data_IF_001932709213
#
_entry.id   IF_001932709213
#
_cell.length_a   1.000
_cell.length_b   1.000
_cell.length_c   1.000
_cell.angle_alpha   90.00
_cell.angle_beta   90.00
_cell.angle_gamma   90.00
#
_symmetry.space_group_name_H-M   'P 1'
#
loop_
_entity.id
_entity.type
_entity.pdbx_description
1 polymer ?
#
# COMPACT_ATOMS: atom_id res chain seq x y z
N UNK A 1 37.63 -18.23 -7.26
CA UNK A 1 37.01 -19.31 -8.00
C UNK A 1 36.44 -18.72 -8.62
N UNK A 2 36.24 -19.65 -10.12
CA UNK A 2 35.29 -19.05 -11.41
C UNK A 2 34.05 -19.41 -11.01
N UNK A 3 33.29 -18.37 -11.15
CA UNK A 3 31.42 -17.95 -11.23
C UNK A 3 31.25 -19.37 -12.44
N UNK A 4 30.72 -20.88 -11.03
CA UNK A 4 29.62 -21.90 -12.04
C UNK A 4 28.77 -20.89 -13.27
N UNK A 5 28.23 -21.63 -13.89
CA UNK A 5 27.34 -20.65 -14.63
C UNK A 5 25.93 -21.01 -14.01
N UNK A 6 25.03 -19.65 -13.89
CA UNK A 6 23.55 -19.70 -13.76
C UNK A 6 22.98 -20.99 -13.91
N UNK A 7 21.85 -21.40 -13.08
CA UNK A 7 21.74 -22.81 -13.17
C UNK A 7 19.85 -22.89 -12.93
N UNK A 8 19.12 -23.74 -13.01
CA UNK A 8 17.93 -23.55 -13.59
C UNK A 8 17.05 -24.99 -12.61
N UNK A 9 16.39 -24.46 -11.54
CA UNK A 9 15.88 -25.67 -10.99
C UNK A 9 14.19 -25.95 -11.03
N UNK A 10 13.93 -26.68 -11.78
CA UNK A 10 12.74 -27.51 -11.90
C UNK A 10 12.19 -28.29 -10.36
N UNK A 11 10.94 -27.88 -10.25
CA UNK A 11 9.55 -27.83 -8.96
C UNK A 11 8.77 -28.57 -9.82
N UNK A 12 8.39 -29.54 -9.48
CA UNK A 12 6.62 -30.37 -10.25
C UNK A 12 6.14 -31.13 -8.85
N UNK A 13 5.33 -30.28 -7.75
CA UNK A 13 4.56 -30.87 -7.32
C UNK A 13 3.76 -32.49 -7.43
N UNK A 14 3.53 -32.90 -8.76
CA UNK A 14 3.11 -33.58 -9.09
C UNK A 14 3.92 -35.26 -9.19
N UNK A 15 4.92 -34.70 -9.82
CA UNK A 15 5.74 -36.13 -10.70
C UNK A 15 6.96 -35.82 -10.41
N UNK A 16 7.42 -35.11 -9.50
CA UNK A 16 9.13 -34.72 -8.95
C UNK A 16 9.21 -35.23 -7.63
N UNK A 17 10.37 -35.62 -7.37
CA UNK A 17 11.35 -36.37 -7.04
C UNK A 17 12.34 -35.30 -5.62
N UNK A 18 12.35 -35.38 -4.09
CA UNK A 18 13.31 -34.78 -3.88
C UNK A 18 14.43 -34.71 -3.81
N UNK A 19 14.77 -36.24 -4.01
CA UNK A 19 15.87 -37.22 -4.41
C UNK A 19 16.76 -37.10 -5.73
N UNK A 20 15.92 -35.93 -6.30
CA UNK A 20 16.84 -35.79 -7.84
C UNK A 20 17.58 -34.77 -7.83
N UNK A 21 18.12 -34.36 -9.01
CA UNK A 21 19.42 -32.85 -9.13
C UNK A 21 18.16 -31.96 -8.77
N UNK A 22 17.43 -31.77 -9.55
CA UNK A 22 16.17 -30.56 -10.15
C UNK A 22 16.85 -29.72 -11.09
N UNK A 23 17.74 -30.37 -12.17
CA UNK A 23 18.00 -29.83 -13.30
C UNK A 23 17.24 -30.19 -14.55
N UNK A 24 16.44 -30.69 -14.60
CA UNK A 24 15.82 -30.64 -15.84
C UNK A 24 14.36 -30.77 -15.57
N UNK A 25 13.17 -30.84 -16.42
CA UNK A 25 11.92 -31.20 -15.96
C UNK A 25 12.00 -32.36 -16.00
N UNK A 26 12.62 -33.70 -15.98
CA UNK A 26 12.30 -34.94 -15.94
C UNK A 26 13.10 -35.01 -14.40
N UNK A 27 13.73 -34.91 -14.23
CA UNK A 27 14.42 -34.40 -13.22
C UNK A 27 14.09 -33.28 -11.74
N UNK A 28 13.34 -32.73 -11.76
CA UNK A 28 12.38 -31.97 -11.42
C UNK A 28 12.29 -32.59 -9.25
N UNK A 29 12.71 -31.18 -8.57
CA UNK A 29 12.13 -31.71 -7.24
C UNK A 29 10.66 -31.62 -7.22
N UNK A 30 10.29 -31.87 -5.83
CA UNK A 30 8.58 -31.94 -5.57
C UNK A 30 7.93 -31.16 -4.84
N UNK A 31 9.33 -30.59 -3.97
CA UNK A 31 8.73 -29.77 -2.46
C UNK A 31 9.39 -28.29 -2.27
N UNK A 32 8.70 -27.87 -2.03
CA UNK A 32 9.27 -26.46 -0.97
C UNK A 32 10.17 -26.55 -0.08
N UNK A 33 9.82 -27.91 0.83
CA UNK A 33 10.95 -28.62 1.24
C UNK A 33 12.38 -28.14 0.68
N UNK A 34 12.24 -28.89 -0.41
CA UNK A 34 13.99 -28.66 -1.10
C UNK A 34 14.22 -27.88 -1.55
N UNK A 35 13.15 -26.66 -1.96
CA UNK A 35 13.98 -25.77 -2.51
C UNK A 35 14.38 -24.59 -1.28
N UNK A 36 13.62 -24.75 -0.17
CA UNK A 36 14.07 -24.03 1.17
C UNK A 36 15.17 -24.40 1.53
N UNK A 37 15.83 -25.66 1.75
CA UNK A 37 17.22 -26.38 2.51
C UNK A 37 18.15 -25.91 1.15
N UNK A 38 18.14 -25.55 -0.08
CA UNK A 38 18.82 -25.01 -1.14
C UNK A 38 19.67 -24.00 -0.68
N UNK A 39 20.62 -23.63 -0.97
CA UNK A 39 20.92 -21.94 -0.91
C UNK A 39 21.64 -21.64 -2.56
N UNK A 40 20.81 -20.56 -3.10
CA UNK A 40 21.11 -20.62 -4.59
C UNK A 40 21.96 -19.56 -4.69
N UNK A 41 22.96 -19.51 -6.06
CA UNK A 41 23.47 -18.69 -6.61
C UNK A 41 23.14 -17.31 -7.74
N UNK A 42 24.07 -16.45 -7.23
CA UNK A 42 23.84 -15.12 -8.39
C UNK A 42 22.91 -16.02 -9.27
N UNK A 43 22.28 -15.33 -10.39
CA UNK A 43 21.86 -15.64 -11.53
C UNK A 43 20.71 -17.21 -11.43
N UNK A 44 20.85 -17.86 -10.57
CA UNK A 44 19.99 -18.96 -10.10
C UNK A 44 18.39 -18.82 -10.58
N UNK A 45 17.70 -19.99 -11.27
CA UNK A 45 16.59 -19.80 -11.62
C UNK A 45 15.64 -20.96 -10.88
N UNK A 46 14.75 -20.77 -10.26
CA UNK A 46 13.52 -21.54 -9.12
C UNK A 46 12.25 -21.99 -10.34
N UNK A 47 11.96 -22.88 -11.00
CA UNK A 47 10.75 -22.88 -11.94
C UNK A 47 9.91 -23.51 -11.26
N UNK A 48 8.82 -23.67 -11.36
CA UNK A 48 7.87 -24.01 -10.86
C UNK A 48 6.53 -24.65 -11.97
N UNK A 49 6.37 -25.94 -11.53
CA UNK A 49 5.68 -26.04 -12.90
C UNK A 49 4.35 -25.82 -12.56
N UNK A 50 3.39 -25.13 -13.74
CA UNK A 50 2.01 -24.57 -13.85
C UNK A 50 1.16 -25.45 -13.66
N UNK A 51 -0.17 -25.13 -13.23
CA UNK A 51 -1.12 -26.05 -12.72
C UNK A 51 -1.04 -27.16 -11.61
N UNK A 52 -0.43 -26.60 -10.54
CA UNK A 52 -0.02 -26.98 -9.52
C UNK A 52 0.22 -26.51 -8.09
N UNK A 53 -0.61 -27.22 -7.49
CA UNK A 53 -0.59 -26.36 -5.77
C UNK A 53 1.00 -26.75 -5.30
N UNK A 54 1.64 -26.15 -4.55
CA UNK A 54 2.83 -26.21 -3.66
C UNK A 54 2.59 -25.97 -2.71
N UNK A 55 2.29 -26.62 -1.38
CA UNK A 55 2.20 -26.66 -0.11
C UNK A 55 3.04 -26.35 1.12
N UNK A 56 2.78 -25.48 1.29
CA UNK A 56 3.38 -24.66 2.36
C UNK A 56 4.51 -22.93 2.27
N UNK A 57 4.98 -22.74 3.17
CA UNK A 57 6.10 -21.60 2.69
C UNK A 57 7.44 -21.78 1.91
N UNK A 58 7.08 -20.55 0.98
CA UNK A 58 8.28 -20.64 -0.23
C UNK A 58 9.60 -19.53 0.61
N UNK A 59 10.20 -20.00 1.36
CA UNK A 59 12.15 -19.47 1.54
C UNK A 59 13.10 -19.91 0.99
N UNK A 60 13.07 -19.99 0.02
CA UNK A 60 14.47 -20.10 -1.08
C UNK A 60 15.48 -19.05 -0.19
N UNK A 61 16.65 -19.95 0.03
CA UNK A 61 18.26 -19.31 0.82
C UNK A 61 18.69 -18.47 -0.43
N UNK A 62 20.19 -17.79 0.28
CA UNK A 62 21.36 -17.21 -0.45
C UNK A 62 20.66 -15.64 -1.46
N UNK A 63 21.74 -15.11 -2.01
CA UNK A 63 22.04 -13.74 -1.88
C UNK A 63 21.84 -13.55 -3.91
N UNK A 64 21.04 -12.87 -4.68
CA UNK A 64 21.69 -12.63 -6.00
C UNK A 64 23.02 -11.48 -6.12
N UNK A 65 23.48 -10.87 -7.19
CA UNK A 65 23.36 -9.14 -7.48
C UNK A 65 23.16 -9.00 -8.33
N UNK A 66 23.37 -7.69 -8.13
CA UNK A 66 22.99 -6.16 -9.10
C UNK A 66 22.77 -6.78 -10.76
N UNK A 67 23.94 -7.40 -10.78
CA UNK A 67 24.14 -7.74 -12.26
C UNK A 67 23.22 -9.40 -12.76
N UNK A 68 22.94 -10.23 -11.74
CA UNK A 68 22.55 -11.37 -11.90
C UNK A 68 22.02 -11.95 -10.50
N UNK A 69 20.19 -11.08 -10.82
CA UNK A 69 19.15 -11.70 -9.35
C UNK A 69 18.89 -13.04 -9.73
N UNK A 70 18.69 -13.64 -8.22
CA UNK A 70 17.94 -15.06 -8.68
C UNK A 70 16.64 -14.58 -8.18
N UNK A 71 15.87 -16.01 -9.50
CA UNK A 71 14.69 -15.58 -9.63
C UNK A 71 14.02 -16.38 -9.55
N UNK A 72 12.41 -16.50 -9.26
CA UNK A 72 11.73 -17.26 -8.80
C UNK A 72 10.79 -17.50 -9.72
N UNK A 73 10.11 -18.16 -10.65
CA UNK A 73 8.80 -18.58 -11.22
C UNK A 73 8.59 -19.34 -11.80
N UNK A 74 7.92 -19.91 -13.63
CA UNK A 74 6.91 -20.78 -13.89
C UNK A 74 7.81 -21.52 -14.63
N UNK A 75 7.38 -22.99 -15.17
CA UNK A 75 7.40 -23.86 -16.45
C UNK A 75 6.32 -24.26 -16.45
N UNK A 76 6.03 -24.69 -18.15
CA UNK A 76 5.20 -25.42 -18.60
C UNK A 76 3.93 -24.33 -19.45
N UNK A 77 3.00 -24.44 -19.45
CA UNK A 77 1.70 -24.16 -19.98
C UNK A 77 0.33 -23.88 -18.86
N UNK A 78 -0.35 -22.87 -18.57
CA UNK A 78 -2.04 -23.13 -18.54
C UNK A 78 -1.97 -22.09 -17.06
N UNK A 79 -2.75 -22.19 -16.21
CA UNK A 79 -2.62 -21.19 -14.90
C UNK A 79 -1.17 -21.97 -13.92
N UNK A 80 -0.78 -20.22 -13.36
CA UNK A 80 -0.01 -20.15 -12.37
C UNK A 80 0.27 -21.36 -11.23
N UNK A 81 1.26 -21.76 -11.08
CA UNK A 81 1.89 -22.18 -9.94
C UNK A 81 1.02 -21.49 -9.04
N UNK A 82 0.58 -22.43 -8.03
CA UNK A 82 -0.03 -22.12 -6.41
C UNK A 82 0.78 -21.87 -5.62
N UNK A 83 1.42 -21.18 -4.28
CA UNK A 83 1.71 -21.26 -3.48
C UNK A 83 0.56 -21.37 -2.01
N UNK A 84 0.37 -22.06 -1.71
CA UNK A 84 -0.41 -22.30 -0.83
C UNK A 84 0.30 -22.44 0.72
N UNK A 85 -0.16 -21.67 1.55
CA UNK A 85 0.65 -21.60 2.92
C UNK A 85 -0.30 -22.52 3.95
N UNK A 86 -1.39 -22.57 3.66
CA UNK A 86 -2.63 -23.06 4.30
C UNK A 86 -3.21 -22.52 5.71
N UNK A 87 -3.12 -21.32 5.75
CA UNK A 87 -3.91 -20.59 6.93
C UNK A 87 -2.24 -20.37 7.88
N UNK A 88 -1.12 -20.39 7.83
CA UNK A 88 0.02 -20.40 8.24
C UNK A 88 0.08 -18.84 9.01
N UNK A 89 0.85 -18.92 10.14
CA UNK A 89 0.20 -17.46 11.02
C UNK A 89 2.01 -17.31 11.74
N UNK A 90 2.24 -15.99 11.96
CA UNK A 90 3.40 -15.95 12.85
C UNK A 90 2.69 -15.43 14.12
N UNK A 91 3.17 -15.54 14.87
CA UNK A 91 3.03 -14.42 16.61
C UNK A 91 3.65 -13.10 16.66
N UNK A 92 3.26 -12.67 18.06
CA UNK A 92 3.68 -11.41 18.29
C UNK A 92 4.81 -11.53 19.27
N UNK A 93 4.79 -12.58 19.59
CA UNK A 93 6.02 -13.36 20.93
C UNK A 93 7.15 -14.04 20.30
N UNK A 94 6.97 -14.90 19.19
CA UNK A 94 7.34 -15.45 17.94
C UNK A 94 7.95 -15.05 17.24
N UNK A 95 8.40 -15.69 16.09
CA UNK A 95 8.70 -15.17 14.76
C UNK A 95 7.51 -15.22 13.96
N UNK A 96 7.49 -13.90 13.35
CA UNK A 96 6.31 -13.05 12.69
C UNK A 96 6.05 -13.85 10.96
N UNK A 97 7.53 -14.22 10.75
CA UNK A 97 8.35 -14.83 9.27
C UNK A 97 7.54 -15.79 8.99
N UNK A 98 7.45 -16.56 10.18
CA UNK A 98 6.26 -18.11 9.74
C UNK A 98 4.80 -17.81 9.27
N UNK A 99 4.36 -16.44 9.18
CA UNK A 99 3.02 -15.83 8.57
C UNK A 99 3.65 -15.92 7.14
N UNK A 100 3.90 -16.01 6.44
CA UNK A 100 4.61 -15.76 4.91
C UNK A 100 4.04 -16.81 3.96
N UNK A 101 3.12 -16.77 3.55
CA UNK A 101 3.17 -17.99 2.13
C UNK A 101 4.74 -17.68 1.36
N UNK A 102 5.12 -16.57 1.11
CA UNK A 102 6.56 -15.96 0.85
C UNK A 102 7.70 -15.14 1.26
N UNK A 103 8.16 -16.01 1.93
CA UNK A 103 9.41 -15.02 2.51
C UNK A 103 10.75 -14.81 1.64
N UNK A 104 11.00 -13.59 2.14
CA UNK A 104 12.58 -12.89 2.32
C UNK A 104 13.19 -12.60 3.56
N UNK A 105 14.02 -13.15 3.75
CA UNK A 105 14.69 -12.18 5.28
C UNK A 105 15.95 -12.33 5.08
N UNK A 106 16.34 -10.63 5.10
CA UNK A 106 17.90 -10.34 5.27
C UNK A 106 18.51 -10.91 4.19
N UNK A 107 17.72 -11.10 2.46
CA UNK A 107 18.41 -11.37 1.43
C UNK A 107 17.91 -10.01 0.56
N UNK A 108 18.70 -10.79 -0.26
CA UNK A 108 18.91 -9.34 -1.96
C UNK A 108 18.96 -10.23 -2.80
N UNK A 109 18.60 -9.03 -3.58
CA UNK A 109 18.82 -9.52 -5.48
C UNK A 109 17.68 -10.61 -5.64
N UNK A 110 16.67 -10.83 -5.59
CA UNK A 110 15.27 -11.82 -5.67
C UNK A 110 14.19 -11.01 -6.59
N UNK A 111 13.37 -11.59 -7.28
CA UNK A 111 12.81 -11.56 -8.48
C UNK A 111 11.56 -12.64 -8.16
N UNK A 112 10.24 -12.37 -8.12
CA UNK A 112 9.36 -13.24 -8.00
C UNK A 112 8.66 -12.66 -9.32
N UNK A 113 7.99 -13.82 -9.77
CA UNK A 113 7.30 -13.54 -11.21
C UNK A 113 6.57 -14.66 -11.74
N UNK A 114 5.23 -13.75 -11.67
CA UNK A 114 3.71 -14.99 -12.08
C UNK A 114 3.49 -16.21 -11.75
N UNK A 115 3.69 -15.83 -9.91
CA UNK A 115 2.68 -16.91 -9.07
C UNK A 115 1.60 -17.11 -8.40
N UNK A 116 0.75 -17.37 -8.36
CA UNK A 116 -0.44 -17.36 -7.60
C UNK A 116 -0.31 -17.79 -6.17
N UNK A 117 -0.60 -17.01 -5.39
CA UNK A 117 0.00 -16.68 -3.68
C UNK A 117 -1.22 -17.12 -2.61
N UNK A 118 -1.73 -17.80 -1.76
CA UNK A 118 -3.09 -18.06 -1.20
C UNK A 118 -2.44 -18.16 0.59
N UNK A 119 -2.58 -17.59 1.48
CA UNK A 119 -2.33 -18.12 2.66
C UNK A 119 -3.67 -17.85 3.58
N UNK A 120 -4.70 -18.76 3.62
CA UNK A 120 -6.32 -18.89 3.62
C UNK A 120 -6.47 -20.38 4.70
N UNK A 121 -6.67 -19.23 6.09
CA UNK A 121 -6.71 -20.42 7.11
C UNK A 121 -8.44 -20.26 7.03
N UNK A 122 -9.12 -21.61 6.83
CA UNK A 122 -10.77 -22.14 7.04
C UNK A 122 -11.43 -21.41 8.21
N UNK A 123 -10.64 -22.23 9.52
CA UNK A 123 -11.08 -22.16 10.52
C UNK A 123 -11.14 -20.91 11.51
N UNK A 124 -10.18 -19.60 10.64
CA UNK A 124 -10.17 -18.52 11.46
C UNK A 124 -11.15 -17.71 11.43
N UNK A 125 -11.72 -17.44 12.82
CA UNK A 125 -12.94 -17.05 12.61
C UNK A 125 -12.88 -15.20 13.78
N UNK A 126 -12.49 -14.00 12.51
CA UNK A 126 -12.57 -13.06 13.53
C UNK A 126 -13.63 -12.83 14.65
N UNK A 127 -13.19 -12.73 15.89
CA UNK A 127 -14.05 -12.58 16.62
C UNK A 127 -13.82 -11.02 16.94
N UNK A 128 -15.37 -10.32 17.16
CA UNK A 128 -15.08 -8.21 17.60
C UNK A 128 -14.99 -8.75 18.90
N UNK A 129 -14.08 -7.64 19.26
CA UNK A 129 -14.20 -7.27 20.74
C UNK A 129 -14.58 -5.82 21.02
N UNK A 130 -15.59 -5.40 21.09
CA UNK A 130 -16.40 -3.72 20.85
C UNK A 130 -15.46 -2.94 22.04
N UNK A 131 -14.19 -2.74 22.07
CA UNK A 131 -13.73 -1.76 22.84
C UNK A 131 -13.68 -0.38 21.87
N UNK A 132 -14.12 0.66 22.26
CA UNK A 132 -14.25 2.15 21.84
C UNK A 132 -13.01 2.54 21.99
N UNK A 133 -12.12 3.10 21.33
CA UNK A 133 -11.23 3.27 21.19
C UNK A 133 -11.29 5.12 22.06
N UNK A 134 -10.25 5.44 22.63
CA UNK A 134 -11.37 6.51 23.16
C UNK A 134 -10.88 8.34 22.67
N UNK A 135 -10.28 7.87 21.27
CA UNK A 135 -10.31 9.45 20.48
C UNK A 135 -10.43 9.07 19.25
N UNK A 136 -10.47 7.82 18.66
CA UNK A 136 -11.25 7.61 17.21
C UNK A 136 -12.41 6.88 17.25
N UNK A 137 -12.86 7.09 17.94
CA UNK A 137 -14.71 6.74 18.41
C UNK A 137 -14.50 4.80 17.53
N UNK A 138 -13.54 4.26 17.07
CA UNK A 138 -13.29 3.00 15.87
C UNK A 138 -13.50 2.12 16.96
N UNK A 139 -13.90 0.68 16.57
CA UNK A 139 -14.17 -0.45 16.87
C UNK A 139 -12.66 -1.15 16.53
N UNK A 140 -11.80 -1.26 17.91
CA UNK A 140 -10.96 -2.23 17.75
C UNK A 140 -11.50 -3.35 18.21
N UNK A 141 -10.62 -4.51 17.43
CA UNK A 141 -10.54 -5.77 17.68
C UNK A 141 -9.54 -6.64 18.15
N UNK A 142 -9.32 -6.85 19.25
CA UNK A 142 -8.54 -8.04 19.39
C UNK A 142 -8.72 -8.86 19.38
N UNK A 143 -7.68 -9.58 18.67
CA UNK A 143 -7.74 -11.18 18.40
C UNK A 143 -7.31 -11.55 20.15
N UNK A 144 -7.35 -12.63 20.67
CA UNK A 144 -6.96 -12.97 21.53
C UNK A 144 -5.24 -13.80 21.01
N UNK A 145 -5.17 -14.16 19.84
CA UNK A 145 -3.96 -15.25 19.22
C UNK A 145 -3.22 -14.11 18.49
N UNK A 146 -3.30 -12.92 18.13
CA UNK A 146 -2.02 -11.94 17.33
C UNK A 146 -1.95 -12.68 16.36
N UNK A 147 -2.27 -13.24 15.33
CA UNK A 147 -1.69 -13.65 14.55
C UNK A 147 -1.92 -13.09 12.67
N UNK A 148 -0.37 -12.77 12.59
CA UNK A 148 0.18 -12.40 11.45
C UNK A 148 0.08 -13.37 10.28
N UNK A 149 -0.42 -13.07 9.44
CA UNK A 149 -0.39 -13.82 7.79
C UNK A 149 -0.35 -12.98 6.91
N UNK A 150 0.60 -13.33 5.58
CA UNK A 150 1.16 -12.46 4.82
C UNK A 150 0.93 -13.19 3.56
N UNK A 151 0.58 -12.60 2.26
CA UNK A 151 0.96 -13.30 0.99
C UNK A 151 2.75 -13.37 0.96
N UNK A 152 2.87 -12.10 0.44
CA UNK A 152 4.51 -12.34 0.69
C UNK A 152 5.20 -11.17 1.85
N UNK A 153 6.51 -11.50 2.49
CA UNK A 153 6.78 -10.95 3.41
C UNK A 153 8.64 -10.85 3.24
N UNK A 154 8.79 -9.53 2.81
CA UNK A 154 10.14 -9.12 2.48
C UNK A 154 10.97 -8.33 4.04
N UNK A 155 11.44 -8.62 4.60
CA UNK A 155 11.45 -8.08 5.87
C UNK A 155 13.27 -8.16 6.19
N UNK A 156 13.87 -6.97 5.98
CA UNK A 156 14.73 -6.72 6.91
C UNK A 156 15.31 -6.53 8.23
N UNK A 157 15.66 -6.87 9.16
CA UNK A 157 16.00 -6.71 10.43
C UNK A 157 17.79 -7.00 10.95
N UNK A 158 17.79 -5.62 11.38
CA UNK A 158 19.27 -5.24 11.81
C UNK A 158 20.43 -4.96 10.60
N UNK A 159 20.24 -5.00 9.58
CA UNK A 159 20.70 -5.44 8.28
C UNK A 159 21.44 -4.80 7.38
N UNK A 160 21.07 -3.15 7.93
CA UNK A 160 21.69 -1.83 6.63
C UNK A 160 21.02 -1.92 5.76
N UNK A 161 21.21 -1.45 4.47
CA UNK A 161 19.93 -2.06 3.46
C UNK A 161 20.06 -2.71 2.93
N UNK A 162 18.94 -2.80 2.42
CA UNK A 162 18.45 -4.17 1.51
C UNK A 162 18.31 -3.70 0.24
N UNK A 163 18.76 -4.74 -0.79
CA UNK A 163 18.66 -4.40 -2.04
C UNK A 163 17.75 -5.09 -2.78
N UNK A 164 16.95 -4.51 -3.66
CA UNK A 164 16.37 -5.33 -5.04
C UNK A 164 15.77 -6.59 -4.90
N UNK A 165 14.49 -5.98 -4.70
CA UNK A 165 12.90 -7.22 -4.54
C UNK A 165 12.47 -7.31 -5.58
N UNK A 166 11.57 -7.59 -6.69
CA UNK A 166 11.32 -7.27 -7.81
C UNK A 166 9.87 -8.39 -7.25
N UNK A 167 8.47 -7.87 -7.20
CA UNK A 167 7.23 -9.02 -6.92
C UNK A 167 6.54 -8.76 -8.02
N UNK A 168 6.28 -9.18 -9.17
CA UNK A 168 5.85 -9.01 -10.58
C UNK A 168 4.61 -10.39 -11.12
N UNK A 169 3.77 -9.96 -11.12
CA UNK A 169 2.61 -10.39 -12.41
C UNK A 169 2.48 -11.49 -11.55
N UNK A 170 2.09 -11.42 -10.18
CA UNK A 170 1.27 -12.58 -9.08
C UNK A 170 0.06 -12.06 -9.00
N UNK A 171 -0.66 -13.33 -8.54
CA UNK A 171 -2.31 -13.32 -8.48
C UNK A 171 -2.00 -13.57 -6.81
N UNK A 172 -2.05 -12.38 -5.88
CA UNK A 172 -2.00 -12.65 -4.33
C UNK A 172 -3.68 -12.79 -3.45
N UNK A 173 -4.00 -13.98 -3.08
CA UNK A 173 -5.39 -13.36 -2.61
C UNK A 173 -5.71 -14.75 -1.37
N UNK A 174 -6.94 -14.39 -0.93
CA UNK A 174 -7.33 -14.77 0.41
C UNK A 174 -6.26 -15.05 1.15
N UNK A 175 -5.66 -14.16 1.92
CA UNK A 175 -5.01 -13.62 2.90
C UNK A 175 -5.66 -13.32 4.40
N UNK A 176 -6.40 -14.12 4.74
CA UNK A 176 -7.29 -14.09 5.92
C UNK A 176 -6.52 -13.84 7.16
N UNK A 177 -6.74 -12.79 8.46
CA UNK A 177 -6.08 -12.80 9.15
C UNK A 177 -6.78 -11.46 10.43
N UNK A 178 -6.05 -10.82 11.43
CA UNK A 178 -6.72 -10.00 12.02
C UNK A 178 -6.17 -8.56 11.60
N UNK A 179 -7.87 -8.01 10.99
CA UNK A 179 -7.70 -6.73 10.48
C UNK A 179 -7.44 -5.91 11.16
N UNK A 180 -7.52 -5.37 12.51
CA UNK A 180 -7.01 -4.11 13.42
C UNK A 180 -5.67 -3.91 13.10
N UNK A 181 -4.77 -4.48 12.54
CA UNK A 181 -3.12 -4.27 13.43
C UNK A 181 -2.39 -4.17 12.31
N UNK A 182 -2.54 -4.20 10.52
CA UNK A 182 -1.78 -4.32 9.79
C UNK A 182 -1.11 -5.96 10.07
N UNK A 183 -2.11 -6.71 10.77
CA UNK A 183 -1.25 -8.42 10.57
C UNK A 183 -2.16 -9.27 9.44
N UNK A 184 -2.81 -8.77 8.26
CA UNK A 184 -3.21 -9.54 7.51
C UNK A 184 -2.66 -8.87 6.22
N UNK A 185 -1.70 -8.67 5.52
CA UNK A 185 -1.43 -8.28 4.12
C UNK A 185 -1.08 -8.97 3.00
N UNK A 186 -1.85 -8.63 2.01
CA UNK A 186 -0.81 -8.85 0.44
C UNK A 186 0.05 -9.30 0.29
N UNK A 187 0.99 -7.82 -0.21
CA UNK A 187 2.31 -7.83 0.09
C UNK A 187 2.90 -7.09 0.97
N UNK A 188 3.49 -6.95 1.83
CA UNK A 188 4.19 -6.97 3.21
C UNK A 188 6.20 -6.41 3.16
N UNK A 189 6.64 -5.44 2.25
CA UNK A 189 7.96 -4.94 2.68
C UNK A 189 8.00 -3.79 4.12
N UNK A 190 9.00 -4.36 4.61
CA UNK A 190 9.62 -3.95 6.19
C UNK A 190 10.93 -3.87 6.33
N UNK A 191 11.58 -3.02 6.68
CA UNK A 191 12.65 -2.80 8.01
C UNK A 191 12.24 -2.61 9.34
N UNK A 192 12.97 -3.44 10.29
CA UNK A 192 13.13 -3.47 11.55
C UNK A 192 14.21 -3.51 11.91
N UNK A 193 14.11 -3.64 13.56
CA UNK A 193 15.13 -3.59 14.08
C UNK A 193 15.54 -3.30 15.59
N UNK A 194 16.24 -3.83 16.83
CA UNK A 194 16.53 -3.54 17.53
C UNK A 194 17.15 -1.91 18.16
N UNK A 195 16.98 -1.54 18.67
CA UNK A 195 16.94 0.02 19.13
C UNK A 195 18.73 0.37 19.20
N UNK A 196 19.72 -0.41 19.50
CA UNK A 196 21.37 -1.00 19.78
C UNK A 196 21.61 -1.78 18.64
N UNK A 197 20.48 -2.10 17.39
CA UNK A 197 20.84 -2.88 16.41
C UNK A 197 21.24 -1.97 15.17
N UNK A 198 21.78 -2.73 13.81
CA UNK A 198 21.99 -1.94 12.82
C UNK A 198 20.85 -1.08 12.27
N UNK A 199 20.69 0.02 12.22
CA UNK A 199 19.96 0.79 11.44
C UNK A 199 19.70 0.20 9.76
N UNK A 200 18.17 0.30 9.47
CA UNK A 200 17.97 -0.30 8.92
C UNK A 200 16.90 -0.30 7.24
N UNK A 201 17.40 -0.04 6.20
CA UNK A 201 16.37 0.56 5.24
C UNK A 201 16.59 -0.71 3.98
N UNK A 202 16.46 0.26 3.07
CA UNK A 202 16.19 -0.72 1.44
C UNK A 202 16.00 0.21 0.32
N UNK A 203 16.59 0.05 -0.46
CA UNK A 203 16.89 0.50 -2.18
C UNK A 203 16.49 -0.63 -3.08
N UNK A 204 15.51 0.12 -3.98
CA UNK A 204 15.02 -0.88 -5.30
C UNK A 204 13.92 -1.86 -4.91
N UNK A 205 12.79 -1.61 -4.38
CA UNK A 205 12.03 -2.42 -4.26
C UNK A 205 10.58 -2.36 -5.77
N UNK A 206 10.51 -3.12 -6.31
CA UNK A 206 9.56 -3.18 -7.40
C UNK A 206 8.44 -3.85 -6.68
N UNK A 207 6.94 -3.48 -7.32
CA UNK A 207 5.82 -4.36 -6.93
C UNK A 207 4.90 -4.02 -8.33
N UNK A 208 4.64 -4.79 -8.88
CA UNK A 208 4.18 -4.68 -10.21
C UNK A 208 3.45 -5.60 -11.29
N UNK A 209 2.49 -5.29 -11.77
CA UNK A 209 1.32 -5.61 -12.69
C UNK A 209 1.02 -7.06 -11.97
N UNK A 210 0.76 -6.90 -10.50
CA UNK A 210 0.10 -8.07 -9.50
C UNK A 210 -1.38 -7.39 -9.42
N UNK A 211 -2.18 -8.64 -9.23
CA UNK A 211 -3.68 -8.65 -9.24
C UNK A 211 -3.92 -9.66 -7.26
N UNK A 212 -4.29 -8.29 -6.51
CA UNK A 212 -4.12 -8.62 -4.78
C UNK A 212 -5.95 -8.38 -4.73
N UNK A 213 -6.58 -9.63 -4.14
CA UNK A 213 -7.72 -9.61 -3.61
C UNK A 213 -8.28 -9.92 -2.72
N UNK A 214 -9.06 -9.91 -1.80
CA UNK A 214 -10.02 -10.64 -1.02
C UNK A 214 -8.56 -10.61 0.29
N UNK A 215 -7.90 -9.44 0.55
CA UNK A 215 -7.06 -9.52 2.39
C UNK A 215 -8.07 -8.72 3.02
N UNK A 216 -7.28 -9.58 4.53
CA UNK A 216 -8.55 -9.14 5.62
C UNK A 216 -7.74 -7.43 6.06
N UNK A 217 -6.40 -7.14 5.41
CA UNK A 217 -6.51 -5.91 5.86
C UNK A 217 -5.46 -4.89 5.00
N UNK A 218 -4.31 -5.20 4.51
CA UNK A 218 -3.72 -4.25 3.21
C UNK A 218 -3.22 -5.17 2.50
N UNK A 219 -3.60 -4.20 1.11
CA UNK A 219 -3.02 -4.97 -0.29
C UNK A 219 -1.39 -4.89 -0.08
N UNK A 220 -0.99 -3.79 -0.20
CA UNK A 220 0.56 -3.40 -0.35
C UNK A 220 1.06 -2.90 0.85
N UNK A 221 1.90 -3.20 1.20
CA UNK A 221 2.38 -2.30 2.31
C UNK A 221 3.51 -1.73 2.33
N UNK A 222 4.13 -1.03 2.79
CA UNK A 222 5.63 -1.05 2.83
C UNK A 222 6.69 0.15 4.37
N UNK A 223 6.76 -0.48 4.57
CA UNK A 223 6.75 -0.31 6.32
C UNK A 223 8.04 0.26 6.48
N UNK A 224 8.56 1.02 7.54
CA UNK A 224 10.24 1.12 8.44
C UNK A 224 9.89 1.28 9.78
N UNK A 225 10.47 0.43 10.68
CA UNK A 225 10.47 0.81 12.21
C UNK A 225 11.83 2.06 12.73
N UNK A 226 12.26 2.25 11.84
CA UNK A 226 13.46 3.00 11.36
C UNK A 226 12.82 4.52 10.95
N UNK A 227 11.82 5.44 12.29
CA UNK A 227 11.12 6.24 12.32
C UNK A 227 11.24 7.24 12.91
N UNK A 228 12.06 6.82 14.31
CA UNK A 228 11.61 8.60 15.06
C UNK A 228 12.86 9.42 14.60
N UNK A 229 12.60 10.90 14.71
CA UNK A 229 12.64 12.40 14.97
C UNK A 229 12.05 13.20 14.09
N UNK A 230 11.13 13.12 13.21
CA UNK A 230 10.17 13.74 12.25
C UNK A 230 9.33 14.88 13.29
N UNK A 231 9.49 14.72 14.36
CA UNK A 231 8.65 15.53 15.54
C UNK A 231 7.27 14.57 15.42
N UNK A 232 6.87 13.50 14.78
CA UNK A 232 6.09 12.15 14.98
C UNK A 232 5.83 12.23 16.60
N UNK A 233 4.99 12.57 17.41
CA UNK A 233 4.71 12.04 18.77
C UNK A 233 3.87 11.28 18.62
N UNK A 234 4.05 9.66 18.21
CA UNK A 234 3.15 8.60 18.48
C UNK A 234 2.64 8.74 20.35
N UNK A 235 1.84 9.32 20.57
CA UNK A 235 1.07 9.92 21.64
C UNK A 235 1.27 8.63 22.67
N UNK A 236 2.05 8.41 23.85
CA UNK A 236 2.43 7.35 24.48
C UNK A 236 0.97 6.67 25.10
N UNK A 237 0.39 6.00 23.90
CA UNK A 237 -0.66 4.96 24.29
C UNK A 237 -0.15 3.42 24.40
N UNK A 238 -1.22 3.34 24.78
CA UNK A 238 -0.56 1.26 25.36
C UNK A 238 -0.84 1.02 23.86
N UNK A 239 -1.89 0.78 23.33
CA UNK A 239 -2.01 0.49 22.23
C UNK A 239 -1.00 0.50 21.08
N UNK A 240 0.07 1.89 21.08
CA UNK A 240 1.21 1.68 20.29
C UNK A 240 2.66 0.51 20.40
N UNK A 241 2.57 0.39 21.74
CA UNK A 241 3.17 -0.52 22.43
C UNK A 241 3.51 -1.74 22.04
N UNK A 242 1.97 -2.64 21.25
CA UNK A 242 2.18 -3.91 20.84
C UNK A 242 1.91 -3.64 19.46
N UNK A 243 1.95 -2.57 18.84
CA UNK A 243 1.74 -2.41 17.30
C UNK A 243 3.09 -2.69 16.63
N UNK A 244 3.15 -3.67 15.66
CA UNK A 244 4.55 -4.72 15.13
C UNK A 244 5.23 -3.00 14.25
N UNK A 245 4.16 -2.10 13.63
CA UNK A 245 4.21 -1.15 12.55
C UNK A 245 4.81 0.39 13.63
N UNK A 246 4.16 0.21 15.40
CA UNK A 246 4.26 1.35 15.49
C UNK A 246 5.42 1.41 16.47
N UNK A 247 6.01 0.24 16.16
CA UNK A 247 7.48 0.37 17.74
C UNK A 247 8.64 1.26 16.65
N UNK A 248 8.83 2.19 16.63
CA UNK A 248 10.02 2.85 15.96
C UNK A 248 11.40 2.48 16.98
N UNK A 249 12.45 2.38 16.32
CA UNK A 249 13.67 1.73 16.99
C UNK A 249 14.84 2.59 17.31
N UNK A 250 14.54 3.32 16.41
CA UNK A 250 15.63 4.62 16.40
C UNK A 250 15.72 5.68 14.86
N UNK A 251 16.26 6.72 14.67
CA UNK A 251 16.19 7.65 13.57
C UNK A 251 15.68 7.12 12.22
N UNK A 252 14.76 8.01 11.56
CA UNK A 252 14.10 7.96 10.63
C UNK A 252 15.44 7.66 9.70
N UNK A 253 15.23 6.75 8.66
CA UNK A 253 16.01 6.28 7.34
C UNK A 253 14.90 6.10 6.48
N UNK A 254 15.25 7.06 5.78
CA UNK A 254 14.23 6.66 4.43
C UNK A 254 14.70 5.65 3.62
N UNK A 255 13.88 4.53 3.27
CA UNK A 255 13.82 3.93 2.05
C UNK A 255 13.98 4.40 0.80
N UNK A 256 14.53 4.02 -0.81
CA UNK A 256 14.82 4.90 -1.94
C UNK A 256 14.49 3.93 -3.08
N UNK A 257 14.19 4.44 -3.99
CA UNK A 257 13.62 3.72 -5.22
C UNK A 257 12.52 2.77 -5.48
N UNK A 258 11.66 3.10 -4.47
CA UNK A 258 10.73 1.78 -4.04
C UNK A 258 9.70 2.26 -5.19
N UNK A 259 8.77 1.26 -5.91
CA UNK A 259 7.86 1.79 -7.33
C UNK A 259 6.92 0.43 -7.14
N UNK A 260 5.76 1.12 -7.30
CA UNK A 260 3.95 0.27 -7.21
C UNK A 260 3.42 0.85 -7.90
N UNK A 261 3.39 -0.24 -9.15
CA UNK A 261 2.76 0.33 -10.57
C UNK A 261 2.37 -0.76 -11.32
N UNK A 262 1.18 -0.36 -11.83
CA UNK A 262 0.20 -1.28 -12.70
C UNK A 262 -0.44 -2.35 -12.16
N UNK A 263 -0.64 -2.55 -10.62
CA UNK A 263 -1.24 -3.42 -10.03
C UNK A 263 -2.96 -3.04 -9.66
N UNK A 264 -3.53 -4.36 -10.06
CA UNK A 264 -5.22 -4.72 -9.41
C UNK A 264 -5.33 -4.85 -7.97
N UNK A 265 -6.16 -4.19 -7.14
CA UNK A 265 -6.02 -4.10 -5.59
C UNK A 265 -7.93 -3.96 -5.71
N UNK A 266 -8.26 -5.50 -5.06
CA UNK A 266 -9.73 -5.35 -5.45
C UNK A 266 -9.76 -5.51 -3.66
N UNK A 267 -10.83 -5.63 -2.97
CA UNK A 267 -11.52 -5.55 -2.01
C UNK A 267 -10.89 -6.05 -0.58
N UNK A 268 -10.10 -4.68 -0.33
CA UNK A 268 -9.27 -4.80 1.05
C UNK A 268 -9.65 -4.57 2.22
N UNK A 269 -9.40 -4.84 3.18
CA UNK A 269 -10.55 -4.58 4.41
C UNK A 269 -10.12 -3.44 5.13
N UNK A 270 -8.99 -3.13 4.85
CA UNK A 270 -8.03 -1.91 5.43
C UNK A 270 -7.94 -1.25 4.34
N UNK A 271 -6.41 -0.41 4.09
CA UNK A 271 -5.70 0.06 2.60
C UNK A 271 -5.68 -0.89 1.46
N UNK A 272 -5.80 -0.15 0.68
CA UNK A 272 -5.02 -0.66 -0.71
C UNK A 272 -3.48 -0.28 -0.70
N UNK A 273 -3.08 0.54 -0.96
CA UNK A 273 -1.53 0.60 -1.16
C UNK A 273 -0.98 1.74 0.25
N UNK A 274 -0.13 1.25 1.15
CA UNK A 274 0.66 2.13 2.00
C UNK A 274 1.67 2.08 1.78
N UNK A 275 2.59 3.25 2.02
CA UNK A 275 4.16 3.72 2.10
C UNK A 275 4.04 4.27 3.50
N UNK A 276 5.53 3.89 3.65
CA UNK A 276 6.07 4.51 5.01
C UNK A 276 7.43 5.01 5.42
N UNK A 277 8.52 6.34 5.60
CA UNK A 277 9.82 6.32 5.90
C UNK A 277 10.38 5.94 4.40
N UNK A 278 9.85 6.36 3.56
CA UNK A 278 10.27 5.80 1.99
C UNK A 278 10.82 8.00 1.58
N UNK A 279 11.80 7.76 0.41
CA UNK A 279 12.08 9.44 -0.07
C UNK A 279 11.63 8.66 -1.52
N UNK A 280 11.20 9.81 -2.66
CA UNK A 280 10.80 9.92 -3.57
C UNK A 280 9.88 8.80 -4.66
N UNK A 281 8.96 8.15 -3.76
CA UNK A 281 8.45 6.61 -3.79
C UNK A 281 7.42 7.27 -4.87
N UNK A 282 7.17 5.85 -6.17
CA UNK A 282 6.34 6.38 -7.17
C UNK A 282 5.33 5.36 -6.95
N UNK A 283 4.14 5.63 -7.14
CA UNK A 283 2.86 4.71 -7.21
C UNK A 283 1.79 5.44 -7.94
N UNK A 284 2.14 4.03 -9.18
CA UNK A 284 1.36 4.41 -10.71
C UNK A 284 0.87 3.73 -11.27
N UNK A 285 -0.17 4.09 -12.01
CA UNK A 285 -0.98 2.83 -12.92
C UNK A 285 -1.48 1.84 -12.27
N UNK A 286 -1.66 1.94 -10.88
CA UNK A 286 -2.86 1.10 -10.01
C UNK A 286 -4.30 1.54 -10.42
N UNK A 287 -5.13 0.15 -9.85
CA UNK A 287 -6.49 0.15 -10.18
C UNK A 287 -6.68 -0.36 -8.83
N UNK A 288 -7.44 0.38 -7.89
CA UNK A 288 -8.03 0.53 -6.66
C UNK A 288 -8.96 -0.05 -5.97
N UNK A 289 -9.92 -0.84 -6.07
CA UNK A 289 -11.55 -0.48 -6.32
C UNK A 289 -11.85 -1.49 -4.60
N UNK A 290 -13.04 -0.79 -3.93
CA UNK A 290 -13.99 -1.58 -2.73
C UNK A 290 -12.44 -1.80 -1.97
N UNK A 291 -11.54 -0.91 -1.53
CA UNK A 291 -10.74 -0.61 -0.43
C UNK A 291 -11.13 -0.36 1.03
N UNK A 292 -10.74 -0.37 2.10
CA UNK A 292 -12.12 0.15 3.31
C UNK A 292 -12.99 -0.35 3.56
N UNK A 293 -13.07 -2.08 2.85
CA UNK A 293 -14.57 -1.85 3.03
C UNK A 293 -15.11 -2.80 4.48
N UNK A 294 -14.13 -2.92 5.39
CA UNK A 294 -14.68 -2.87 6.76
C UNK A 294 -14.60 -1.75 7.35
N UNK A 295 -15.21 -0.86 7.62
CA UNK A 295 -15.61 -0.13 8.52
C UNK A 295 -15.00 0.20 9.68
N UNK A 296 -15.12 -1.14 10.40
CA UNK A 296 -14.74 -1.03 11.98
C UNK A 296 -13.51 -1.20 12.09
N UNK A 297 -13.17 -0.82 11.35
CA UNK A 297 -11.41 -0.89 11.26
C UNK A 297 -10.54 0.54 11.01
N UNK A 298 -11.30 1.61 10.67
CA UNK A 298 -11.19 2.98 10.50
C UNK A 298 -10.36 3.60 11.64
N UNK A 299 -9.28 4.36 11.31
CA UNK A 299 -8.89 5.14 10.01
C UNK A 299 -8.10 4.40 9.06
N UNK A 300 -8.98 4.47 7.74
CA UNK A 300 -7.80 3.83 6.77
C UNK A 300 -8.36 4.65 5.48
N UNK A 301 -7.17 4.44 4.58
CA UNK A 301 -7.29 5.52 3.29
C UNK A 301 -7.17 3.85 1.83
N UNK A 302 -7.80 4.67 0.45
CA UNK A 302 -7.05 3.69 -0.31
C UNK A 302 -5.61 3.33 -0.80
N UNK A 303 -5.05 4.59 -0.88
CA UNK A 303 -3.46 4.73 -1.83
C UNK A 303 -3.10 6.60 -0.30
N UNK A 304 -2.05 6.13 0.29
CA UNK A 304 -1.53 6.71 1.27
C UNK A 304 0.04 6.68 1.36
N UNK A 305 0.59 7.83 1.90
CA UNK A 305 1.87 7.98 2.25
C UNK A 305 1.71 8.27 4.15
N UNK A 306 3.15 7.93 4.88
CA UNK A 306 3.20 8.36 5.88
C UNK A 306 4.84 8.48 6.08
N UNK A 307 5.23 9.63 6.73
CA UNK A 307 6.14 9.65 7.65
C UNK A 307 7.00 10.14 5.87
N UNK A 308 7.30 10.45 5.08
CA UNK A 308 8.08 9.88 3.48
C UNK A 308 8.09 10.91 3.06
N UNK A 309 8.82 11.48 2.03
CA UNK A 309 9.16 12.64 1.08
C UNK A 309 8.90 12.36 0.03
N UNK A 310 8.61 12.94 -0.32
CA UNK A 310 8.69 13.17 -1.76
C UNK A 310 7.93 12.44 -2.90
N UNK A 311 7.02 11.49 -2.05
CA UNK A 311 6.12 10.92 -2.69
C UNK A 311 5.33 11.05 -4.14
N UNK A 312 4.88 10.70 -5.11
CA UNK A 312 4.47 10.64 -6.15
C UNK A 312 3.11 10.02 -6.36
N UNK A 313 2.32 10.21 -6.57
CA UNK A 313 0.82 9.54 -7.24
C UNK A 313 0.33 9.64 -8.57
N UNK A 314 0.01 9.09 -9.52
CA UNK A 314 -0.03 9.77 -10.84
C UNK A 314 -0.80 8.49 -11.34
N UNK A 315 -1.34 8.54 -12.57
CA UNK A 315 -2.29 8.03 -13.12
C UNK A 315 -2.55 6.99 -12.42
N UNK A 316 -3.05 6.70 -11.47
CA UNK A 316 -3.96 5.50 -10.44
C UNK A 316 -5.37 6.06 -10.61
N UNK A 317 -6.26 4.98 -10.88
CA UNK A 317 -7.63 4.91 -10.70
C UNK A 317 -7.86 4.44 -9.48
N UNK A 318 -8.58 5.42 -8.43
CA UNK A 318 -9.16 4.58 -7.28
C UNK A 318 -10.76 4.95 -6.97
N UNK A 319 -11.58 3.85 -6.45
CA UNK A 319 -13.17 4.22 -6.79
C UNK A 319 -13.75 2.85 -5.50
N UNK A 320 -14.73 3.59 -5.05
CA UNK A 320 -15.26 2.57 -4.22
C UNK A 320 -15.21 2.46 -2.88
N UNK A 321 -14.35 3.34 -2.20
CA UNK A 321 -13.80 3.09 -1.22
C UNK A 321 -14.82 3.30 -0.02
N UNK A 322 -14.86 2.37 1.06
CA UNK A 322 -15.75 2.65 2.29
C UNK A 322 -15.36 3.60 3.54
N UNK A 323 -16.45 3.88 3.96
CA UNK A 323 -15.67 4.88 5.42
C UNK A 323 -15.46 5.52 5.35
N UNK A 324 -16.33 6.75 6.61
CA UNK A 324 -16.77 7.94 6.39
C UNK A 324 -15.51 8.80 7.40
N UNK A 325 -14.78 7.56 8.24
CA UNK A 325 -13.85 8.16 9.05
C UNK A 325 -12.56 7.77 8.31
N UNK A 326 -11.43 8.47 7.83
CA UNK A 326 -11.07 8.57 6.53
C UNK A 326 -11.67 7.87 4.86
N UNK A 327 -11.02 6.93 4.75
CA UNK A 327 -12.10 6.78 3.08
C UNK A 327 -11.64 7.35 2.06
N UNK A 328 -10.76 7.99 2.10
CA UNK A 328 -10.53 8.78 0.97
C UNK A 328 -9.46 7.76 -0.08
N UNK A 329 -9.45 8.30 -1.87
CA UNK A 329 -8.92 7.51 -2.27
C UNK A 329 -7.38 8.05 -2.36
N UNK A 330 -7.20 8.85 -1.68
CA UNK A 330 -5.63 9.24 -1.65
C UNK A 330 -5.05 10.41 -0.22
N UNK A 331 -3.97 9.64 0.30
CA UNK A 331 -3.46 10.65 2.31
C UNK A 331 -2.59 10.86 2.09
N UNK A 332 -2.15 12.09 2.07
CA UNK A 332 -0.93 12.46 2.50
C UNK A 332 -0.94 12.19 3.89
N UNK A 333 -0.52 11.59 4.63
CA UNK A 333 -0.53 11.55 6.33
C UNK A 333 0.56 12.08 6.78
N UNK A 334 0.86 11.84 8.16
CA UNK A 334 1.77 12.64 9.33
C UNK A 334 3.22 12.86 8.37
N UNK A 335 3.32 14.08 8.56
CA UNK A 335 5.12 14.38 8.26
C UNK A 335 5.85 13.35 6.98
N UNK A 336 4.48 14.19 6.08
CA UNK A 336 4.93 13.37 4.61
C UNK A 336 5.11 15.06 4.01
N UNK A 337 6.18 15.45 3.43
CA UNK A 337 6.82 16.55 2.63
C UNK A 337 6.73 16.66 0.80
N UNK A 338 6.80 17.40 0.53
CA UNK A 338 7.08 17.35 -0.90
C UNK A 338 6.30 15.91 -2.16
N UNK A 339 5.16 15.85 -1.47
CA UNK A 339 4.17 14.94 -2.04
C UNK A 339 3.85 15.61 -3.33
N UNK A 340 3.40 14.26 -4.29
CA UNK A 340 2.62 15.07 -5.40
C UNK A 340 2.13 14.11 -5.89
N UNK A 341 0.51 14.67 -6.16
CA UNK A 341 -0.79 13.86 -6.10
C UNK A 341 -1.13 14.56 -8.03
N UNK A 342 -1.02 13.83 -8.79
CA UNK A 342 -1.24 14.23 -10.49
C UNK A 342 -1.73 12.89 -11.51
N UNK A 343 -3.24 13.57 -11.98
CA UNK A 343 -3.35 12.60 -13.32
C UNK A 343 -4.10 11.32 -12.63
N UNK A 344 -4.52 11.86 -11.30
CA UNK A 344 -5.63 10.57 -10.76
C UNK A 344 -6.53 10.73 -11.45
N UNK A 345 -7.72 9.73 -11.83
CA UNK A 345 -8.97 9.34 -11.40
C UNK A 345 -9.79 8.51 -10.40
N UNK A 346 -10.43 9.96 -9.36
CA UNK A 346 -10.86 8.68 -7.92
C UNK A 346 -12.85 9.32 -8.35
N UNK A 347 -13.16 7.91 -7.77
CA UNK A 347 -14.53 7.90 -8.19
C UNK A 347 -15.26 7.19 -7.20
N UNK A 348 -16.33 7.96 -6.69
CA UNK A 348 -17.51 7.08 -5.46
C UNK A 348 -16.50 6.41 -4.59
N UNK A 349 -16.31 7.34 -4.10
CA UNK A 349 -15.24 7.16 -2.70
C UNK A 349 -16.32 7.65 -1.29
N UNK A 350 -16.59 7.05 -0.66
CA UNK A 350 -17.52 7.42 0.62
C UNK A 350 -16.48 8.34 1.24
N UNK A 351 -15.05 8.32 1.32
CA UNK A 351 -14.75 8.86 2.69
C UNK A 351 -14.08 10.30 1.26
N UNK A 352 -14.01 10.60 0.46
CA UNK A 352 -13.46 11.70 -0.15
C UNK A 352 -12.56 11.82 -1.28
N UNK A 353 -11.73 12.23 -1.73
CA UNK A 353 -10.72 12.25 -3.30
C UNK A 353 -9.40 12.54 -1.82
N UNK A 354 -9.25 13.23 -1.46
CA UNK A 354 -8.03 13.83 -1.01
C UNK A 354 -7.89 13.88 0.97
N UNK A 355 -7.09 13.33 1.65
CA UNK A 355 -6.67 13.46 3.41
C UNK A 355 -5.33 14.11 2.98
N UNK A 356 -5.08 15.35 4.15
CA UNK A 356 -3.82 15.80 4.52
C UNK A 356 -3.97 15.88 5.64
N UNK A 357 -3.09 15.76 6.45
CA UNK A 357 -2.66 15.74 7.61
C UNK A 357 -1.76 16.37 8.61
N UNK A 358 -1.53 16.39 9.94
CA UNK A 358 -1.03 17.39 10.35
C UNK A 358 1.30 16.97 10.36
N UNK A 359 1.38 18.07 9.60
CA UNK A 359 3.21 18.29 10.11
C UNK A 359 3.32 18.01 7.98
N UNK A 360 2.60 17.72 7.27
CA UNK A 360 2.81 17.74 5.96
C UNK A 360 2.66 19.43 5.25
N UNK A 361 3.90 19.18 4.52
CA UNK A 361 4.45 20.74 3.72
C UNK A 361 4.71 20.64 2.52
N UNK A 362 4.08 21.53 1.55
CA UNK A 362 4.54 22.16 0.33
C UNK A 362 4.48 20.71 -0.92
N UNK A 363 3.02 20.17 -0.32
CA UNK A 363 2.66 19.72 -1.30
C UNK A 363 1.85 20.13 -2.73
N UNK A 364 2.25 19.46 -3.51
CA UNK A 364 1.41 19.32 -5.06
C UNK A 364 0.22 18.70 -5.45
N UNK A 365 -0.80 19.28 -5.82
CA UNK A 365 -1.81 18.40 -6.29
C UNK A 365 -2.81 18.46 -7.51
N UNK A 366 -2.41 18.12 -8.59
CA UNK A 366 -3.13 18.62 -9.83
C UNK A 366 -3.21 17.48 -11.38
N UNK A 367 -4.19 18.02 -11.70
CA UNK A 367 -4.87 17.59 -12.71
C UNK A 367 -5.41 16.52 -13.00
N UNK A 368 -6.19 15.86 -11.52
CA UNK A 368 -6.80 15.09 -11.19
C UNK A 368 -8.30 15.02 -11.15
N UNK A 369 -9.20 13.76 -11.37
CA UNK A 369 -10.40 13.96 -11.48
C UNK A 369 -11.12 13.27 -10.53
N UNK A 370 -11.44 14.25 -10.01
CA UNK A 370 -12.68 13.44 -8.83
C UNK A 370 -14.18 13.56 -9.34
N UNK A 371 -14.95 12.51 -8.80
CA UNK A 371 -16.41 12.40 -9.31
C UNK A 371 -17.25 11.58 -8.07
N UNK A 372 -18.16 11.80 -8.18
CA UNK A 372 -19.06 11.28 -7.08
C UNK A 372 -18.20 11.08 -5.86
N UNK A 373 -17.08 11.35 -5.08
CA UNK A 373 -16.77 11.01 -4.09
C UNK A 373 -17.33 11.68 -3.11
N UNK A 374 -17.48 11.51 -2.01
CA UNK A 374 -18.47 11.99 -0.44
C UNK A 374 -17.99 12.39 0.57
N UNK A 375 -18.26 13.18 1.53
CA UNK A 375 -18.22 13.13 2.76
C UNK A 375 -16.61 13.99 2.54
N UNK A 376 -17.00 15.04 1.99
CA UNK A 376 -15.45 16.31 2.12
C UNK A 376 -14.39 15.79 0.50
N UNK A 377 -14.61 15.95 -0.25
CA UNK A 377 -13.87 15.80 -1.08
C UNK A 377 -12.27 16.27 -0.99
N UNK A 378 -12.35 17.15 -0.17
CA UNK A 378 -10.49 17.83 0.47
C UNK A 378 -10.81 17.68 1.69
N UNK A 379 -10.21 16.60 2.35
CA UNK A 379 -9.87 16.78 3.94
C UNK A 379 -8.33 16.96 4.80
N UNK A 380 -8.98 18.11 5.21
CA UNK A 380 -7.76 18.92 6.37
C UNK A 380 -8.00 18.66 7.58
N UNK A 381 -6.60 18.01 8.48
CA UNK A 381 -6.63 17.65 9.78
C UNK A 381 -5.20 17.98 10.60
N UNK A 382 -5.37 19.24 11.19
CA UNK A 382 -4.27 20.06 11.43
C UNK A 382 -3.41 20.13 10.65
N UNK A 383 -3.21 20.76 9.38
CA UNK A 383 -2.45 20.64 8.83
C UNK A 383 -1.15 21.53 8.95
N UNK A 384 -0.31 21.53 8.63
CA UNK A 384 0.79 23.08 8.52
C UNK A 384 0.99 24.07 7.59
N UNK A 385 0.05 23.57 6.54
CA UNK A 385 -0.03 24.04 5.21
C UNK A 385 0.91 23.89 3.82
N UNK A 386 0.97 25.15 3.10
CA UNK A 386 1.87 24.83 1.89
C UNK A 386 1.40 23.77 1.17
N UNK A 387 0.26 23.61 0.87
CA UNK A 387 -0.99 22.88 0.09
C UNK A 387 -1.14 23.98 -1.24
N UNK A 388 -0.68 22.87 -2.74
CA UNK A 388 -1.24 23.67 -3.67
C UNK A 388 -2.11 23.39 -4.38
N UNK A 389 -3.32 23.43 -4.61
CA UNK A 389 -4.19 22.39 -5.60
C UNK A 389 -4.41 23.45 -6.97
N UNK A 390 -4.40 22.47 -8.11
CA UNK A 390 -4.24 23.58 -9.57
C UNK A 390 -4.91 22.08 -10.82
N UNK A 391 -5.61 22.77 -11.73
CA UNK A 391 -5.75 22.05 -12.73
C UNK A 391 -6.54 21.31 -12.95
N UNK A 392 -7.58 20.88 -11.50
CA UNK A 392 -7.80 19.66 -10.91
C UNK A 392 -9.56 19.67 -11.09
N UNK A 393 -10.48 18.69 -11.59
CA UNK A 393 -12.02 18.77 -11.86
C UNK A 393 -12.92 18.02 -10.95
N UNK A 394 -13.43 18.42 -10.20
CA UNK A 394 -13.85 18.30 -9.49
C UNK A 394 -15.55 17.67 -9.90
N UNK A 395 -16.67 17.07 -9.92
CA UNK A 395 -17.75 17.06 -10.05
C UNK A 395 -18.14 16.53 -8.75
N UNK A 396 -19.38 17.64 -8.19
CA UNK A 396 -20.08 17.84 -7.39
C UNK A 396 -21.70 17.19 -7.53
N UNK A 397 -22.06 16.01 -7.48
CA UNK A 397 -23.63 15.56 -7.93
C UNK A 397 -24.61 15.19 -6.66
N UNK A 398 -23.82 16.14 -5.53
CA UNK A 398 -24.69 15.91 -4.30
C UNK A 398 -25.73 17.21 -3.72
N UNK A 399 -27.24 17.43 -3.16
CA UNK A 399 -27.66 18.44 -2.82
C UNK A 399 -26.68 19.36 -1.54
N UNK A 400 -26.17 18.37 -0.85
CA UNK A 400 -25.25 19.10 0.01
C UNK A 400 -23.85 18.87 0.13
N UNK A 401 -23.05 19.48 -0.90
CA UNK A 401 -21.44 18.71 -1.09
C UNK A 401 -21.17 20.07 -0.21
N UNK A 402 -20.18 18.71 0.68
CA UNK A 402 -19.04 19.43 1.63
C UNK A 402 -17.92 18.98 0.92
N UNK A 403 -17.27 20.08 0.40
CA UNK A 403 -16.22 20.42 -0.39
C UNK A 403 -15.03 20.13 0.63
N UNK A 404 -14.83 21.14 1.27
CA UNK A 404 -13.62 21.27 2.58
C UNK A 404 -14.39 20.68 3.90
N UNK A 405 -12.96 19.74 4.41
CA UNK A 405 -13.36 19.22 5.89
C UNK A 405 -12.51 19.18 6.65
N UNK A 406 -12.41 20.07 7.76
CA UNK A 406 -11.58 20.14 9.05
C UNK A 406 -11.20 21.68 8.83
N UNK A 407 -10.04 22.05 9.78
CA UNK A 407 -10.02 23.44 9.50
C UNK A 407 -8.50 23.58 8.66
N UNK A 408 -8.85 24.76 7.94
CA UNK A 408 -7.32 25.10 7.25
C UNK A 408 -6.88 26.31 7.42
N UNK A 409 -6.04 25.99 9.03
CA UNK A 409 -5.43 27.52 9.97
C UNK A 409 -3.73 27.96 9.16
N UNK A 410 -3.41 27.57 7.99
CA UNK A 410 -2.39 28.26 7.38
C UNK A 410 -3.08 29.54 6.49
N UNK A 411 -2.53 30.23 6.00
CA UNK A 411 -2.75 30.78 4.73
C UNK A 411 -1.82 30.57 3.44
N UNK A 412 -1.58 29.44 3.17
CA UNK A 412 -0.66 28.97 2.29
C UNK A 412 -1.16 27.73 1.77
N UNK A 413 -2.51 28.09 1.87
CA UNK A 413 -3.50 26.96 0.78
C UNK A 413 -3.32 27.45 -0.48
N UNK A 414 -3.22 26.90 -1.55
CA UNK A 414 -3.69 27.92 -2.95
C UNK A 414 -4.54 26.75 -3.52
N UNK A 415 -5.49 27.54 -4.56
CA UNK A 415 -6.58 26.83 -5.69
C UNK A 415 -6.16 27.57 -6.60
N UNK A 416 -5.94 26.88 -7.92
CA UNK A 416 -5.82 27.72 -8.90
C UNK A 416 -5.81 26.88 -10.57
N UNK A 417 -6.97 27.27 -11.27
CA UNK A 417 -7.36 26.59 -12.12
C UNK A 417 -8.28 25.72 -12.55
N UNK A 418 -8.58 25.03 -10.99
CA UNK A 418 -9.98 23.85 -10.92
C UNK A 418 -11.06 24.20 -11.44
N UNK A 419 -11.77 23.14 -11.92
CA UNK A 419 -12.84 22.80 -12.42
C UNK A 419 -13.74 22.92 -10.98
N UNK A 420 -15.10 23.24 -10.64
CA UNK A 420 -15.87 23.14 -9.58
C UNK A 420 -17.31 23.09 -10.57
N UNK A 421 -17.62 21.61 -10.90
CA UNK A 421 -18.74 21.62 -11.63
C UNK A 421 -19.51 21.10 -10.56
N UNK A 422 -20.95 21.49 -10.51
CA UNK A 422 -21.88 20.78 -9.44
C UNK A 422 -22.82 20.66 -10.98
N UNK A 423 -23.92 19.45 -10.39
CA UNK A 423 -24.47 18.80 -11.02
C UNK A 423 -26.12 20.12 -10.86
N UNK A 424 -26.03 20.66 -9.48
CA UNK A 424 -27.42 21.50 -9.61
C UNK A 424 -27.42 22.46 -9.24
N UNK A 425 -28.33 24.09 -10.11
CA UNK A 425 -28.04 24.70 -9.94
C UNK A 425 -28.28 25.22 -8.81
N UNK A 426 -27.53 26.65 -8.82
CA UNK A 426 -27.10 27.44 -7.51
C UNK A 426 -26.73 26.46 -6.04
N UNK A 427 -25.56 26.08 -6.20
CA UNK A 427 -25.11 25.02 -5.60
C UNK A 427 -24.35 25.75 -4.44
N UNK A 428 -24.01 25.78 -3.41
CA UNK A 428 -23.52 26.35 -2.09
C UNK A 428 -22.57 25.56 -1.80
N UNK A 429 -21.31 26.73 -1.46
CA UNK A 429 -19.93 25.71 -1.41
C UNK A 429 -19.74 26.83 -0.12
N UNK A 430 -19.16 26.35 1.29
CA UNK A 430 -18.49 26.79 2.33
C UNK A 430 -17.12 26.72 1.96
N UNK A 431 -17.01 28.00 1.29
CA UNK A 431 -14.97 28.31 0.93
C UNK A 431 -14.17 28.74 2.20
N UNK A 432 -13.15 28.42 2.36
CA UNK A 432 -11.98 28.43 3.16
C UNK A 432 -11.47 29.84 2.65
N UNK A 433 -11.62 30.74 3.85
CA UNK A 433 -11.36 32.31 3.77
C UNK A 433 -10.04 32.45 3.93
N UNK A 434 -9.05 31.76 4.40
CA UNK A 434 -7.69 31.43 4.24
C UNK A 434 -7.12 30.97 3.26
N UNK A 435 -7.62 30.35 2.35
CA UNK A 435 -7.30 29.73 0.95
C UNK A 435 -7.31 31.02 -0.07
N UNK A 436 -6.25 30.83 -0.87
CA UNK A 436 -6.09 32.14 -1.71
C UNK A 436 -6.73 31.07 -3.54
N UNK A 437 -7.45 32.04 -3.76
CA UNK A 437 -8.37 31.08 -5.26
C UNK A 437 -7.85 32.14 -6.25
N UNK A 438 -7.50 31.29 -7.47
CA UNK A 438 -7.14 32.29 -9.22
C UNK A 438 -7.81 31.28 -9.77
N UNK A 439 -8.39 32.29 -10.76
CA UNK A 439 -8.66 31.52 -12.18
C UNK A 439 -9.53 30.44 -12.34
N UNK A 440 -10.10 29.84 -11.44
CA UNK A 440 -11.03 28.78 -11.28
C UNK A 440 -11.99 28.66 -11.73
N UNK A 441 -12.48 27.76 -12.13
CA UNK A 441 -14.26 27.87 -12.69
C UNK A 441 -15.34 27.02 -12.12
N UNK A 442 -16.24 27.86 -11.76
CA UNK A 442 -17.47 27.53 -10.87
C UNK A 442 -18.81 27.33 -11.70
N UNK A 443 -18.95 26.51 -12.14
CA UNK A 443 -20.47 26.00 -13.17
C UNK A 443 -21.65 25.68 -11.86
N UNK A 444 -22.52 26.09 -12.15
CA UNK A 444 -23.70 25.86 -11.10
C UNK A 444 -23.64 26.30 -9.89
N UNK A 445 -22.96 27.03 -9.24
CA UNK A 445 -22.59 27.53 -7.82
C UNK A 445 -22.29 29.47 -8.18
N UNK A 446 -23.61 29.03 -6.96
CA UNK A 446 -24.08 30.37 -6.30
C UNK A 446 -23.24 31.26 -5.89
N UNK A 447 -22.81 30.75 -4.67
CA UNK A 447 -21.57 31.73 -3.83
C UNK A 447 -19.81 31.25 -4.33
N UNK A 448 -19.36 32.59 -4.76
CA UNK A 448 -17.95 32.32 -5.21
C UNK A 448 -16.93 32.52 -4.24
N UNK A 449 -15.87 32.34 -3.65
CA UNK A 449 -14.78 32.64 -3.07
C UNK A 449 -14.53 33.79 -3.59
N UNK A 450 -13.10 34.51 -3.01
CA UNK A 450 -12.37 35.81 -3.86
C UNK A 450 -11.72 35.23 -4.52
N UNK A 451 -11.87 35.27 -5.75
CA UNK A 451 -10.89 34.39 -6.96
C UNK A 451 -11.38 35.44 -7.64
N UNK A 452 -9.98 36.70 -8.23
CA UNK A 452 -10.02 37.75 -9.02
C UNK A 452 -10.17 37.23 -10.98
N UNK A 453 -9.80 36.39 -10.42
CA UNK A 453 -10.28 35.45 -12.54
C UNK A 453 -11.08 34.82 -12.45
N UNK A 454 -12.15 34.32 -11.51
CA UNK A 454 -13.52 33.49 -11.55
C UNK A 454 -13.81 33.03 -13.26
N UNK A 455 -14.19 32.18 -13.47
CA UNK A 455 -14.40 32.00 -14.45
C UNK A 455 -16.11 31.15 -14.00
N UNK A 456 -17.37 31.24 -14.65
CA UNK A 456 -19.07 30.90 -14.38
C UNK A 456 -19.50 30.25 -15.85
N UNK A 457 -18.53 30.10 -16.93
CA UNK A 457 -19.49 29.33 -17.91
C UNK A 457 -19.06 28.00 -17.90
N UNK A 458 -19.66 27.15 -18.53
CA UNK A 458 -19.73 25.62 -18.87
C UNK A 458 -18.42 25.59 -19.05
N UNK A 459 -17.55 24.53 -18.44
CA UNK A 459 -16.61 24.08 -18.77
C UNK A 459 -16.40 22.82 -19.91
N UNK A 460 -15.84 23.21 -20.90
CA UNK A 460 -16.04 22.18 -21.94
C UNK A 460 -15.74 20.65 -21.60
N UNK A 461 -15.17 20.38 -20.36
CA UNK A 461 -15.26 19.55 -19.50
C UNK A 461 -16.63 18.78 -19.26
N UNK A 462 -16.63 17.14 -19.35
CA UNK A 462 -18.01 16.64 -19.29
C UNK A 462 -17.91 15.99 -18.08
N UNK A 463 -18.55 15.54 -16.51
CA UNK A 463 -18.21 14.59 -16.29
C UNK A 463 -18.96 13.25 -16.28
N UNK A 464 -18.37 12.06 -16.42
CA UNK A 464 -19.17 10.88 -16.77
C UNK A 464 -20.52 10.84 -15.59
N UNK A 465 -21.76 9.91 -16.54
CA UNK A 465 -22.81 9.99 -16.30
C UNK A 465 -23.37 9.11 -15.29
#
# INVERSE_FOLDING_TARGET
>A
MKRGAAMQYFVDACYGCDCQDGLSPLTAWKSLKKVNATTFMPGDEILLRTGYTYAGQLHPLGDGTAEAPIRVGSYGGGAKPVIDAGGTHGTLEGDFVDGAAVLFYNQNYWEVDGLEIVNHNPYYKQEYIHELHPHTHSVFKKSPENRYRYGVLIRWHNYGTGHHIHIKNCHIHDVNGECSRFCAEGILVVSTGTADGTPTNFDDVLIEGNLIEDIDRTGISVWSAWAEGRGIEYHGNPYESNNFYHTTVGPWIGSTNVVIRGNQIYRTAGDGILVNSTIGTIIEHNYAEHCCWDNRIAPNAAVWCHNADGTVFQYNEVCYTHGVQDGQAFDIDIACNDSIVRYNYSHHNEGGFQLLMYKTTNNDIYGNISEHDRNGLIWVHENDGGTRFHDNRFYLDMENVQVFRGPFDSDDWSFEGNVFYARLPDTEIEWRERAKYKGNTYYNIKNLPDDPEAVTEKPAWQPDK
#
